data_IF_843926429096
#
_entry.id   IF_843926429096
#
_cell.length_a   1.000
_cell.length_b   1.000
_cell.length_c   1.000
_cell.angle_alpha   90.00
_cell.angle_beta   90.00
_cell.angle_gamma   90.00
#
_symmetry.space_group_name_H-M   'P 1'
#
loop_
_entity.id
_entity.type
_entity.pdbx_description
1 polymer ?
#
# COMPACT_ATOMS: atom_id res chain seq x y z
N UNK A 1 10.33 8.09 0.95
CA UNK A 1 10.55 7.09 1.35
C UNK A 1 11.94 6.71 1.56
N UNK A 2 12.17 6.44 0.16
CA UNK A 2 13.61 5.71 0.67
C UNK A 2 14.41 6.60 1.38
N UNK A 3 14.71 8.07 1.37
CA UNK A 3 15.38 8.86 2.76
C UNK A 3 14.72 8.58 3.89
N UNK A 4 13.46 8.61 4.16
CA UNK A 4 12.59 8.16 5.57
C UNK A 4 12.59 6.83 5.87
N UNK A 5 13.33 5.73 5.45
CA UNK A 5 13.07 4.33 6.03
C UNK A 5 11.52 4.26 5.75
N UNK A 6 10.78 4.93 5.28
CA UNK A 6 9.14 4.19 5.07
C UNK A 6 9.49 3.37 4.02
N UNK A 7 8.30 2.24 4.08
CA UNK A 7 8.00 1.11 3.21
C UNK A 7 7.14 1.85 2.17
N UNK A 8 7.25 1.76 1.08
CA UNK A 8 6.51 2.11 -0.17
C UNK A 8 6.38 1.48 -1.12
N UNK A 9 5.19 1.23 -1.71
CA UNK A 9 4.70 0.36 -3.22
C UNK A 9 4.09 1.25 -4.08
N UNK A 10 4.57 1.25 -4.86
CA UNK A 10 4.57 2.14 -6.74
C UNK A 10 3.54 2.04 -7.49
N UNK A 11 3.18 2.35 -8.74
CA UNK A 11 2.51 1.39 -9.48
C UNK A 11 1.22 0.41 -9.65
N UNK A 12 0.77 0.41 -8.39
CA UNK A 12 -0.17 -0.61 -7.45
C UNK A 12 -1.68 0.01 -8.75
N UNK A 13 -2.10 -1.06 -9.72
CA UNK A 13 -3.17 -0.61 -10.93
C UNK A 13 -4.61 -0.63 -10.10
N UNK A 14 -5.14 0.74 -10.22
CA UNK A 14 -6.72 0.88 -9.96
C UNK A 14 -6.79 1.16 -8.19
N UNK A 15 -5.57 1.70 -7.26
CA UNK A 15 -5.41 1.55 -6.28
C UNK A 15 -6.24 2.62 -5.49
N UNK A 16 -6.16 3.65 -5.97
CA UNK A 16 -7.18 4.72 -5.35
C UNK A 16 -8.55 4.63 -5.65
N UNK A 17 -9.03 3.67 -6.43
CA UNK A 17 -10.23 3.41 -6.87
C UNK A 17 -10.83 1.66 -6.02
N UNK A 18 -9.94 0.90 -5.53
CA UNK A 18 -9.79 -0.14 -5.03
C UNK A 18 -10.13 0.43 -3.06
N UNK A 19 -9.02 1.16 -2.78
CA UNK A 19 -8.98 1.47 -1.57
C UNK A 19 -9.89 2.46 -1.07
N UNK A 20 -10.39 1.97 0.10
CA UNK A 20 -11.71 2.64 0.28
C UNK A 20 -10.99 4.18 1.04
N UNK A 21 -11.34 5.67 1.41
CA UNK A 21 -11.06 6.29 2.03
C UNK A 21 -10.91 5.53 3.88
N UNK A 22 -9.53 5.85 4.59
CA UNK A 22 -10.23 4.99 6.06
C UNK A 22 -9.56 3.64 6.67
N UNK A 23 -9.51 3.08 5.07
CA UNK A 23 -9.30 1.24 5.06
C UNK A 23 -7.57 1.72 5.95
N UNK A 24 -7.63 0.45 6.39
CA UNK A 24 -6.48 -0.23 7.29
C UNK A 24 -6.27 -1.16 5.99
N UNK A 25 -4.52 -0.39 5.51
CA UNK A 25 -3.79 -1.13 4.62
C UNK A 25 -2.40 -1.73 5.37
N UNK A 26 -2.16 -2.98 4.88
CA UNK A 26 -0.40 -3.35 5.33
C UNK A 26 -0.06 -3.13 4.16
N UNK A 27 1.33 -2.83 4.02
CA UNK A 27 2.36 -2.25 2.91
C UNK A 27 3.98 -3.55 3.53
N UNK A 28 4.29 -4.11 2.18
CA UNK A 28 5.40 -4.68 2.12
C UNK A 28 6.39 -4.05 1.15
N UNK A 29 7.29 -3.12 1.31
CA UNK A 29 8.07 -2.48 0.66
C UNK A 29 9.01 -3.16 -0.05
N UNK A 30 9.31 -4.15 0.68
CA UNK A 30 10.38 -5.21 -0.44
C UNK A 30 9.71 -6.43 -1.06
N UNK A 31 8.82 -7.10 -0.90
CA UNK A 31 7.90 -8.33 -1.91
C UNK A 31 7.26 -7.23 -2.63
N UNK A 32 6.58 -5.61 -2.50
CA UNK A 32 5.74 -4.99 -3.32
C UNK A 32 4.57 -5.40 -2.99
N UNK A 33 4.03 -5.73 -2.04
CA UNK A 33 2.56 -6.29 -1.95
C UNK A 33 2.11 -5.33 -0.76
N UNK A 34 0.30 -5.02 -0.94
CA UNK A 34 -0.43 -4.54 -0.42
C UNK A 34 -1.63 -5.19 -0.10
N UNK A 35 -2.16 -5.13 1.50
CA UNK A 35 -3.19 -5.87 2.11
C UNK A 35 -4.27 -4.46 2.53
N UNK A 36 -5.15 -5.06 2.19
CA UNK A 36 -6.41 -4.03 2.69
C UNK A 36 -6.63 -5.16 3.52
N UNK A 37 -6.86 -4.68 4.74
CA UNK A 37 -7.40 -5.36 6.05
C UNK A 37 -9.04 -5.39 6.24
N UNK A 38 -9.21 -6.58 6.06
CA UNK A 38 -10.75 -6.85 6.14
C UNK A 38 -11.63 -7.03 4.80
N UNK A 39 -10.97 -6.75 3.69
CA UNK A 39 -10.78 -7.47 2.04
C UNK A 39 -10.43 -9.23 1.79
#
# INVERSE_FOLDING_TARGET
>A
AREFGIPAVVGVVDATQRIASGAIVRIDGDTGSVLVAGQ
#
